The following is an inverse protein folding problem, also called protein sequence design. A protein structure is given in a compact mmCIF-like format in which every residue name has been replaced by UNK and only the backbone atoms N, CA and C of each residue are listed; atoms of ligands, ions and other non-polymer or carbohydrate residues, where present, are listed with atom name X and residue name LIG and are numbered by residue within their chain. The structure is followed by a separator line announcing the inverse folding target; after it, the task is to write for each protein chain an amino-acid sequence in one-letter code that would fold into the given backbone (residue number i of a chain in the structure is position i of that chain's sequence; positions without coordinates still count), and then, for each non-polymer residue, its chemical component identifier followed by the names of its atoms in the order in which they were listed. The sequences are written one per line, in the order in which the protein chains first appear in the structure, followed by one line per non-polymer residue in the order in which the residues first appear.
data_IF_170627102345
#
_entry.id   IF_170627102345
#
_cell.length_a   1.000
_cell.length_b   1.000
_cell.length_c   1.000
_cell.angle_alpha   90.00
_cell.angle_beta   90.00
_cell.angle_gamma   90.00
#
_symmetry.space_group_name_H-M   'P 1'
#
loop_
_entity.id
_entity.type
_entity.pdbx_description
1 polymer ?
#
# COMPACT_ATOMS: atom_id res chain seq x y z
N UNK A 1 -7.95 -22.90 3.89
CA UNK A 1 -8.01 -21.93 3.84
C UNK A 1 -6.85 -21.24 3.50
N UNK A 2 -5.46 -21.38 4.45
CA UNK A 2 -4.47 -20.76 4.33
C UNK A 2 -3.54 -21.02 2.93
N UNK A 3 -3.44 -22.38 2.53
CA UNK A 3 -2.80 -22.81 1.53
C UNK A 3 -3.83 -22.20 -0.39
N UNK A 4 -5.00 -22.27 0.35
CA UNK A 4 -5.81 -21.82 -0.98
C UNK A 4 -5.81 -19.81 -1.21
N UNK A 5 -5.52 -19.14 0.01
CA UNK A 5 -5.63 -17.85 0.23
C UNK A 5 -4.11 -17.61 -0.58
N UNK A 6 -2.85 -18.45 -0.65
CA UNK A 6 -1.49 -17.97 -1.02
C UNK A 6 -1.79 -18.38 -2.22
N UNK A 7 -2.40 -19.48 -3.13
CA UNK A 7 -2.48 -19.76 -4.68
C UNK A 7 -3.10 -18.43 -5.37
N UNK A 8 -4.02 -17.78 -4.69
CA UNK A 8 -5.07 -16.64 -4.94
C UNK A 8 -3.78 -15.37 -5.15
N UNK A 9 -2.86 -15.12 -4.07
CA UNK A 9 -2.12 -14.26 -3.86
C UNK A 9 -0.77 -14.64 -4.63
N UNK A 10 -0.73 -15.88 -5.40
CA UNK A 10 0.60 -16.05 -6.56
C UNK A 10 0.50 -15.32 -8.05
N UNK A 11 1.17 -14.24 -7.91
CA UNK A 11 1.31 -12.96 -8.53
C UNK A 11 1.56 -13.26 -9.75
N UNK A 12 2.39 -12.45 -10.38
CA UNK A 12 3.14 -12.71 -11.91
C UNK A 12 4.09 -13.92 -12.37
N UNK A 13 4.41 -14.15 -11.29
CA UNK A 13 5.88 -15.37 -11.06
C UNK A 13 5.27 -16.76 -10.51
N UNK A 14 4.59 -18.17 -10.58
CA UNK A 14 4.30 -19.22 -9.79
C UNK A 14 5.59 -19.20 -8.86
N UNK A 15 6.83 -19.76 -9.47
CA UNK A 15 8.26 -19.58 -8.53
C UNK A 15 8.18 -18.64 -7.47
N UNK A 16 8.38 -17.64 -8.01
CA UNK A 16 8.63 -16.76 -6.58
C UNK A 16 7.56 -16.59 -5.51
N UNK A 17 6.37 -17.07 -6.00
CA UNK A 17 5.33 -17.25 -4.59
C UNK A 17 5.55 -18.49 -3.64
N UNK A 18 5.88 -19.55 -4.58
CA UNK A 18 6.33 -20.54 -3.82
C UNK A 18 7.83 -20.62 -3.18
N UNK A 19 8.26 -20.05 -3.63
CA UNK A 19 10.09 -19.85 -2.23
C UNK A 19 9.50 -18.78 -1.66
N UNK A 20 8.53 -17.50 -2.00
CA UNK A 20 7.89 -16.68 -0.41
C UNK A 20 7.17 -17.93 0.21
N UNK A 21 6.59 -18.28 -0.11
CA UNK A 21 5.86 -19.95 0.49
C UNK A 21 6.53 -20.39 1.31
N UNK A 22 7.28 -21.08 0.84
CA UNK A 22 8.62 -21.78 1.92
C UNK A 22 9.35 -21.42 3.08
N UNK A 23 9.36 -19.78 2.83
CA UNK A 23 10.64 -19.12 3.44
C UNK A 23 9.33 -18.42 4.79
N UNK A 24 8.24 -18.38 4.14
CA UNK A 24 6.97 -17.69 5.28
C UNK A 24 6.77 -19.06 6.15
N UNK A 25 6.28 -20.25 5.72
CA UNK A 25 6.22 -21.39 6.34
C UNK A 25 7.52 -21.98 7.39
N UNK A 26 8.82 -21.62 6.60
CA UNK A 26 9.89 -21.89 7.73
C UNK A 26 9.98 -21.09 8.69
N UNK A 27 9.98 -19.52 8.63
CA UNK A 27 10.10 -18.91 9.87
C UNK A 27 8.96 -18.85 10.83
N UNK A 28 7.36 -19.38 10.00
CA UNK A 28 6.32 -19.76 11.19
C UNK A 28 6.49 -20.99 11.99
N UNK A 29 7.54 -21.79 11.85
CA UNK A 29 7.77 -22.57 12.86
C UNK A 29 8.67 -23.14 14.10
N UNK A 30 9.49 -21.45 13.98
CA UNK A 30 10.14 -21.45 15.05
C UNK A 30 9.15 -21.23 15.95
N UNK A 31 9.71 -21.73 17.19
CA UNK A 31 9.05 -21.79 18.31
C UNK A 31 8.63 -23.01 19.32
N UNK A 32 8.30 -22.80 20.12
CA UNK A 32 7.46 -24.27 20.43
C UNK A 32 6.14 -24.56 20.37
N UNK A 33 6.07 -25.91 19.63
CA UNK A 33 4.61 -26.80 18.94
C UNK A 33 3.90 -26.64 20.01
N UNK A 34 2.49 -26.12 19.97
CA UNK A 34 1.65 -26.02 21.09
C UNK A 34 1.25 -27.65 21.37
N UNK A 35 1.32 -28.56 20.15
CA UNK A 35 0.75 -29.96 20.31
C UNK A 35 1.61 -30.85 21.51
N UNK A 36 2.90 -30.56 20.73
CA UNK A 36 4.27 -31.44 21.43
C UNK A 36 5.12 -31.14 22.44
N UNK A 37 5.22 -29.38 22.86
CA UNK A 37 5.58 -28.63 23.68
C UNK A 37 7.43 -28.79 23.45
N UNK A 38 7.70 -29.55 21.87
CA UNK A 38 8.99 -29.11 21.64
C UNK A 38 9.29 -28.26 20.45
N UNK A 39 10.81 -27.69 21.16
CA UNK A 39 11.02 -26.80 20.63
C UNK A 39 11.60 -27.09 19.04
N UNK A 40 11.30 -26.08 17.95
CA UNK A 40 11.60 -26.46 16.63
C UNK A 40 12.20 -25.29 15.79
N UNK A 41 13.21 -25.55 15.45
CA UNK A 41 14.03 -24.01 14.78
C UNK A 41 14.60 -23.09 16.04
N UNK A 42 14.65 -23.15 17.28
CA UNK A 42 15.18 -22.32 18.07
C UNK A 42 16.48 -22.35 18.60
N UNK A 43 17.17 -23.14 17.97
CA UNK A 43 18.67 -23.46 17.70
C UNK A 43 19.73 -23.11 19.30
N UNK A 44 18.76 -23.58 20.10
CA UNK A 44 19.52 -22.76 21.91
C UNK A 44 19.41 -21.83 21.79
N UNK A 45 18.43 -21.23 21.71
CA UNK A 45 18.59 -19.64 21.36
C UNK A 45 17.44 -19.51 22.32
N UNK A 46 16.90 -19.22 23.82
CA UNK A 46 15.88 -18.55 24.31
C UNK A 46 14.62 -17.77 23.37
N UNK A 47 14.73 -16.79 23.71
CA UNK A 47 14.42 -15.79 22.58
C UNK A 47 13.51 -16.70 21.36
N UNK A 48 14.08 -17.15 21.45
CA UNK A 48 13.40 -18.12 19.78
C UNK A 48 12.25 -19.08 20.11
N UNK A 49 12.05 -19.51 21.66
CA UNK A 49 10.77 -20.26 22.05
C UNK A 49 9.29 -19.76 21.86
N UNK A 50 10.28 -18.41 21.94
CA UNK A 50 7.91 -17.97 21.75
C UNK A 50 7.63 -17.56 20.55
N UNK A 51 8.51 -17.80 19.61
CA UNK A 51 8.59 -17.44 17.84
C UNK A 51 8.87 -16.65 17.62
N UNK A 52 9.04 -16.30 16.13
CA UNK A 52 9.22 -15.03 15.58
C UNK A 52 8.11 -13.81 15.84
N UNK A 53 8.06 -12.87 16.21
CA UNK A 53 6.46 -11.73 15.85
C UNK A 53 6.32 -11.70 14.30
N UNK A 54 5.34 -11.76 14.04
CA UNK A 54 4.90 -11.19 12.56
C UNK A 54 4.79 -10.14 12.32
N UNK A 55 4.54 -8.83 13.50
CA UNK A 55 5.05 -7.70 12.67
C UNK A 55 6.66 -7.67 12.40
N UNK A 56 7.35 -7.84 13.19
CA UNK A 56 8.32 -8.12 13.00
C UNK A 56 9.52 -8.51 11.82
N UNK A 57 8.28 -9.86 11.59
CA UNK A 57 8.93 -10.10 10.16
C UNK A 57 8.49 -9.59 9.15
N UNK A 58 7.04 -9.45 8.87
CA UNK A 58 6.33 -8.50 7.91
C UNK A 58 7.55 -7.16 7.78
N UNK A 59 7.33 -6.28 8.55
CA UNK A 59 8.07 -4.76 8.69
C UNK A 59 9.82 -4.97 7.70
N UNK A 60 10.46 -6.01 8.69
CA UNK A 60 11.97 -6.50 7.98
C UNK A 60 11.91 -6.98 6.45
N UNK A 61 11.09 -7.84 5.80
CA UNK A 61 11.11 -8.53 4.82
C UNK A 61 10.50 -7.35 3.82
N UNK A 62 9.61 -6.11 4.19
CA UNK A 62 9.60 -5.04 3.33
C UNK A 62 10.39 -4.11 3.57
N UNK A 63 10.94 -3.34 4.19
CA UNK A 63 12.27 -2.85 4.23
C UNK A 63 13.26 -3.31 3.54
N UNK A 64 13.96 -4.43 3.68
CA UNK A 64 14.60 -4.95 3.11
C UNK A 64 14.62 -5.45 1.68
N UNK A 65 13.46 -5.90 1.31
CA UNK A 65 12.79 -5.88 -0.38
C UNK A 65 12.83 -4.18 -0.63
N UNK A 66 12.43 -3.71 -0.41
CA UNK A 66 12.34 -1.88 -0.84
C UNK A 66 14.10 -1.27 -1.12
N UNK A 67 14.65 -1.59 -0.15
CA UNK A 67 16.18 -1.34 -0.22
C UNK A 67 17.11 -1.82 -1.29
N UNK A 68 16.54 -3.34 -1.50
CA UNK A 68 17.28 -4.27 -3.23
C UNK A 68 16.82 -3.41 -3.72
N UNK A 69 15.31 -3.44 -3.72
CA UNK A 69 14.68 -2.43 -4.94
C UNK A 69 15.59 -1.54 -5.74
N UNK A 70 15.46 -0.64 -4.84
CA UNK A 70 15.83 0.52 -5.14
C UNK A 70 17.20 1.07 -4.87
N UNK A 71 18.39 0.23 -4.57
CA UNK A 71 19.15 -0.25 -5.00
C UNK A 71 19.82 -1.16 -6.35
N UNK A 72 19.53 -1.90 -6.65
CA UNK A 72 18.54 -2.44 -7.94
C UNK A 72 18.57 -1.21 -8.77
N UNK A 73 17.40 -0.97 -8.90
CA UNK A 73 17.02 0.22 -9.49
C UNK A 73 18.09 1.87 -9.52
N UNK A 74 19.04 2.03 -8.60
CA UNK A 74 19.60 3.11 -8.66
C UNK A 74 20.58 3.32 -10.10
N UNK A 75 19.79 3.42 -11.38
CA UNK A 75 20.86 4.09 -12.26
C UNK A 75 20.66 5.41 -12.43
N UNK A 76 21.73 5.76 -12.64
CA UNK A 76 22.03 7.12 -13.01
C UNK A 76 21.29 7.67 -14.19
N UNK A 77 20.00 8.10 -13.71
CA UNK A 77 19.07 8.43 -14.89
C UNK A 77 19.75 9.98 -14.40
N UNK A 78 20.31 11.05 -15.34
CA UNK A 78 20.00 12.71 -15.26
C UNK A 78 19.09 13.11 -13.89
N UNK A 79 18.98 13.60 -12.64
CA UNK A 79 17.59 14.26 -12.21
C UNK A 79 17.69 14.91 -13.37
N UNK A 80 16.17 14.55 -13.86
CA UNK A 80 15.53 15.88 -14.46
C UNK A 80 14.80 16.83 -13.48
N UNK A 81 15.65 17.82 -13.40
CA UNK A 81 14.84 18.93 -12.30
C UNK A 81 13.84 19.27 -13.12
N UNK A 82 12.68 18.64 -12.82
CA UNK A 82 11.13 19.38 -13.42
C UNK A 82 11.08 20.78 -12.76
N UNK A 83 11.39 21.87 -13.48
CA UNK A 83 11.12 23.41 -12.87
C UNK A 83 9.74 23.29 -12.44
N UNK A 84 9.35 23.87 -11.11
CA UNK A 84 8.11 24.43 -10.50
C UNK A 84 7.67 25.40 -11.25
N UNK A 85 6.99 24.76 -12.42
CA UNK A 85 6.49 26.38 -13.54
C UNK A 85 5.27 26.64 -13.10
N UNK A 86 4.76 27.44 -12.34
CA UNK A 86 3.15 27.69 -11.80
C UNK A 86 3.22 28.98 -10.85
N UNK A 87 1.95 29.12 -10.84
CA UNK A 87 1.09 30.06 -9.29
C UNK A 87 1.54 29.36 -8.52
N UNK A 88 1.66 29.42 -7.20
CA UNK A 88 1.77 28.60 -5.95
C UNK A 88 0.07 28.63 -5.67
N UNK A 89 -0.62 29.17 -5.89
CA UNK A 89 -1.44 29.77 -5.59
C UNK A 89 -2.90 28.97 -6.73
N UNK A 90 -4.12 28.17 -6.42
CA UNK A 90 -5.40 27.86 -7.31
C UNK A 90 -6.26 28.99 -7.78
N UNK A 91 -6.16 28.61 -9.16
CA UNK A 91 -6.65 29.43 -9.95
C UNK A 91 -8.28 29.40 -9.77
N UNK A 92 -9.76 30.75 -9.71
CA UNK A 92 -11.11 30.26 -9.48
C UNK A 92 -11.43 29.14 -10.29
N UNK A 93 -10.82 28.96 -11.46
CA UNK A 93 -11.34 27.74 -12.01
C UNK A 93 -11.34 26.43 -11.64
N UNK A 94 -9.94 26.38 -10.84
CA UNK A 94 -9.62 25.12 -10.43
C UNK A 94 -10.18 25.01 -8.92
N UNK A 95 -10.57 26.10 -8.16
CA UNK A 95 -11.18 26.08 -7.48
C UNK A 95 -12.75 25.25 -7.51
N UNK A 96 -13.09 26.05 -8.54
CA UNK A 96 -14.59 25.67 -9.05
C UNK A 96 -14.78 23.92 -9.01
N UNK A 97 -13.54 23.71 -9.89
CA UNK A 97 -13.68 22.12 -10.51
C UNK A 97 -12.97 21.06 -8.80
N UNK A 98 -12.43 21.65 -8.10
CA UNK A 98 -12.23 20.72 -7.06
C UNK A 98 -13.28 20.47 -5.73
N UNK A 99 -14.43 21.52 -5.92
CA UNK A 99 -14.93 21.20 -4.43
C UNK A 99 -16.07 20.16 -4.98
N UNK A 100 -16.49 19.68 -6.36
CA UNK A 100 -17.42 18.84 -6.24
C UNK A 100 -16.52 17.17 -5.90
N UNK A 101 -15.18 16.93 -6.41
CA UNK A 101 -13.71 16.01 -6.14
C UNK A 101 -13.90 15.66 -4.61
N UNK A 102 -13.74 16.91 -4.04
CA UNK A 102 -13.59 17.05 -2.94
C UNK A 102 -14.69 16.57 -1.57
N UNK A 103 -15.83 16.60 -1.89
CA UNK A 103 -16.85 16.24 -1.39
C UNK A 103 -17.29 14.51 -1.32
N UNK A 104 -16.84 14.09 -2.55
CA UNK A 104 -16.85 13.32 -3.31
C UNK A 104 -16.35 12.37 -1.98
N UNK A 105 -14.67 12.66 -2.43
CA UNK A 105 -13.90 11.69 -2.19
C UNK A 105 -13.78 11.72 -0.52
N UNK A 106 -14.20 12.53 0.27
CA UNK A 106 -14.39 12.61 1.66
C UNK A 106 -15.45 11.29 2.20
N UNK A 107 -16.52 11.48 1.26
CA UNK A 107 -17.89 10.35 1.66
C UNK A 107 -17.14 9.07 1.19
N UNK A 108 -16.03 8.91 0.05
CA UNK A 108 -15.52 7.86 0.20
C UNK A 108 -14.40 7.29 1.03
N UNK A 109 -13.75 8.61 1.73
CA UNK A 109 -12.63 8.11 2.75
C UNK A 109 -12.93 7.83 4.09
N UNK A 110 -13.60 8.58 4.07
CA UNK A 110 -14.33 8.46 5.73
C UNK A 110 -15.19 7.42 6.06
N UNK A 111 -16.18 6.49 5.51
CA UNK A 111 -16.65 5.50 6.34
C UNK A 111 -15.41 4.74 5.68
N UNK A 112 -13.89 4.70 4.69
CA UNK A 112 -13.45 3.41 4.75
C UNK A 112 -12.05 3.41 5.70
N UNK A 113 -12.27 4.98 6.18
CA UNK A 113 -11.50 4.65 7.38
C UNK A 113 -11.60 4.53 8.63
N UNK A 114 -12.43 4.36 8.99
CA UNK A 114 -13.45 3.82 10.32
C UNK A 114 -13.31 2.07 10.03
N UNK A 115 -12.82 1.88 9.32
CA UNK A 115 -13.02 0.71 9.16
C UNK A 115 -11.39 0.11 9.73
N UNK A 116 -11.33 -0.63 10.53
CA UNK A 116 -10.32 -1.37 11.00
C UNK A 116 -9.17 -2.33 9.93
N UNK A 117 -8.14 -1.76 9.99
CA UNK A 117 -7.61 -2.89 8.66
C UNK A 117 -7.12 -2.21 7.32
N UNK A 118 -8.52 -1.82 6.99
CA UNK A 118 -8.77 -1.48 5.73
C UNK A 118 -7.39 -0.31 4.88
N UNK A 119 -6.96 0.60 5.48
CA UNK A 119 -5.76 1.74 4.91
C UNK A 119 -6.38 2.51 4.35
N UNK A 120 -5.46 3.79 3.88
CA UNK A 120 -6.16 4.52 3.00
C UNK A 120 -6.02 4.81 1.61
N UNK A 121 -4.90 4.15 1.07
CA UNK A 121 -4.80 3.55 0.10
C UNK A 121 -5.99 2.93 -1.08
N UNK A 122 -6.58 1.75 -0.39
CA UNK A 122 -8.14 1.83 -0.88
C UNK A 122 -9.15 2.97 -1.51
N UNK A 123 -9.72 3.58 -0.71
CA UNK A 123 -10.38 4.68 -0.47
C UNK A 123 -9.88 5.50 -2.04
N UNK A 124 -8.50 5.83 -2.02
CA UNK A 124 -8.04 6.74 -2.86
C UNK A 124 -7.62 6.34 -4.25
N UNK A 125 -7.74 5.48 -4.42
CA UNK A 125 -7.71 4.42 -6.15
C UNK A 125 -8.88 4.41 -6.24
N UNK A 126 -10.34 3.95 -5.17
CA UNK A 126 -11.97 3.83 -5.83
C UNK A 126 -11.81 5.70 -5.84
N UNK A 127 -11.85 6.96 -5.53
CA UNK A 127 -11.83 7.84 -5.46
C UNK A 127 -11.10 7.98 -6.91
N UNK A 128 -10.06 8.07 -7.60
CA UNK A 128 -9.41 8.31 -8.56
C UNK A 128 -10.42 7.56 -10.07
N UNK A 129 -11.12 6.52 -9.93
CA UNK A 129 -11.45 5.51 -10.51
C UNK A 129 -12.98 6.26 -10.33
N UNK A 130 -13.73 6.80 -9.77
CA UNK A 130 -14.86 7.44 -9.79
C UNK A 130 -14.66 8.72 -10.28
N UNK A 131 -13.70 9.88 -10.20
CA UNK A 131 -13.41 11.07 -10.57
C UNK A 131 -12.95 10.69 -12.18
N UNK A 132 -12.38 9.82 -12.06
CA UNK A 132 -11.97 9.61 -13.88
C UNK A 132 -13.16 9.28 -14.69
N UNK A 133 -14.41 8.52 -14.17
CA UNK A 133 -15.65 7.88 -14.98
C UNK A 133 -15.95 9.10 -14.82
N UNK A 134 -16.58 10.00 -13.79
CA UNK A 134 -17.27 11.11 -13.79
C UNK A 134 -16.87 12.56 -14.68
N UNK A 135 -15.64 12.60 -14.41
CA UNK A 135 -14.99 13.90 -15.51
C UNK A 135 -15.45 13.96 -16.50
N UNK A 136 -15.61 15.13 -16.91
CA UNK A 136 -15.86 15.26 -18.67
C UNK A 136 -14.22 15.69 -19.13
N UNK A 137 -13.32 16.08 -18.53
CA UNK A 137 -12.16 16.00 -19.23
C UNK A 137 -11.51 14.71 -18.88
N UNK A 138 -11.88 13.74 -19.25
CA UNK A 138 -10.96 12.43 -19.27
C UNK A 138 -9.81 12.25 -19.65
N UNK A 139 -9.48 12.91 -20.36
CA UNK A 139 -8.32 13.36 -21.52
C UNK A 139 -6.79 13.97 -20.38
N UNK A 140 -7.58 14.63 -19.39
CA UNK A 140 -6.52 15.29 -18.60
C UNK A 140 -5.87 14.30 -17.04
N UNK A 141 -6.76 12.74 -17.19
CA UNK A 141 -6.01 11.99 -16.17
C UNK A 141 -4.91 11.45 -16.50
N UNK A 142 -3.98 11.31 -15.74
CA UNK A 142 -2.26 11.24 -16.08
C UNK A 142 -1.13 12.38 -16.68
N UNK A 143 -1.84 13.23 -17.18
CA UNK A 143 -1.57 14.62 -17.51
C UNK A 143 -1.79 15.85 -16.44
N UNK A 144 -2.06 15.66 -15.26
CA UNK A 144 -2.76 16.53 -14.36
C UNK A 144 -4.02 17.13 -13.75
N UNK A 145 -4.92 15.96 -14.18
CA UNK A 145 -6.00 16.28 -13.98
C UNK A 145 -6.35 16.77 -12.57
N UNK A 146 -7.20 17.65 -12.30
CA UNK A 146 -7.99 18.58 -11.11
C UNK A 146 -8.86 17.71 -10.47
N UNK A 147 -9.69 17.15 -11.37
CA UNK A 147 -10.32 16.28 -10.16
C UNK A 147 -9.58 14.52 -10.01
N UNK A 148 -8.97 14.35 -10.83
CA UNK A 148 -7.86 13.07 -10.18
C UNK A 148 -6.44 13.38 -9.38
N UNK A 149 -6.93 14.55 -8.79
CA UNK A 149 -5.85 15.09 -7.55
C UNK A 149 -6.76 15.01 -6.53
N UNK A 150 -7.65 15.98 -6.69
CA UNK A 150 -8.83 16.67 -5.47
C UNK A 150 -9.62 16.14 -4.55
N UNK A 151 -10.39 14.56 -5.78
CA UNK A 151 -10.77 13.58 -5.07
C UNK A 151 -10.25 12.79 -4.41
N UNK A 152 -9.39 12.36 -4.89
CA UNK A 152 -7.94 11.21 -4.14
C UNK A 152 -7.41 11.79 -2.48
N UNK A 153 -6.90 13.02 -2.80
CA UNK A 153 -6.21 13.59 -1.68
C UNK A 153 -7.46 13.81 -0.37
N UNK A 154 -8.92 14.10 -0.75
CA UNK A 154 -9.38 14.59 0.08
C UNK A 154 -10.01 12.98 0.65
N UNK A 155 -10.19 12.15 -0.36
CA UNK A 155 -10.06 10.76 0.14
C UNK A 155 -9.13 9.91 0.87
N UNK A 156 -8.22 10.35 1.09
CA UNK A 156 -6.69 10.01 1.93
C UNK A 156 -6.85 10.38 3.20
N UNK A 157 -7.22 12.20 2.83
CA UNK A 157 -7.12 12.86 4.45
C UNK A 157 -8.57 12.49 5.07
N UNK A 158 -9.11 12.29 4.66
CA UNK A 158 -10.80 11.69 5.17
C UNK A 158 -10.84 10.28 5.78
N UNK A 159 -9.98 9.27 5.28
CA UNK A 159 -9.61 8.24 5.42
C UNK A 159 -8.65 8.15 6.84
N UNK A 160 -7.61 9.21 6.33
CA UNK A 160 -6.63 9.26 7.57
C UNK A 160 -7.42 9.94 9.03
N UNK A 161 -8.34 10.75 9.16
CA UNK A 161 -9.03 11.61 10.00
C UNK A 161 -9.59 10.38 10.83
N UNK A 162 -10.38 9.02 9.91
CA UNK A 162 -11.15 8.35 10.27
C UNK A 162 -10.69 6.95 11.18
N UNK A 163 -9.31 7.02 11.11
CA UNK A 163 -9.06 5.81 11.74
C UNK A 163 -8.47 6.23 13.01
#
# INVERSE_FOLDING_TARGET
MAFTSVAVVMGASRVRGFISLFLGLALGVIGIDAMTGQARMTFGLPDLLDGVELTVVLVSVFAVGEILYVASRFRHNDEQIIPISGKAFMTRNEWARSWKPWLRGTVIGFPMGAIPGGGSELPTMLSYSLEKNLSKNKDEFGHGAIEGVAGPEAANNAAAAGI
#
